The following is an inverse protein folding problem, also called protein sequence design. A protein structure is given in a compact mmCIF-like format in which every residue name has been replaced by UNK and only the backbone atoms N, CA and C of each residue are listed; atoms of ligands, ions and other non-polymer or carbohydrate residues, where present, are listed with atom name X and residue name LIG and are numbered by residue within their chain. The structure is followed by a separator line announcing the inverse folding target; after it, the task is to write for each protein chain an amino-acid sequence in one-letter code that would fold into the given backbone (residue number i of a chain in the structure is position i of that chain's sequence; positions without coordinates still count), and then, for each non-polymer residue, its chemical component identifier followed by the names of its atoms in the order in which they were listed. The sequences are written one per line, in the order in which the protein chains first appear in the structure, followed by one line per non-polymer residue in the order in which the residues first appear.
data_IF_223958933223
#
_entry.id   IF_223958933223
#
_cell.length_a   1.000
_cell.length_b   1.000
_cell.length_c   1.000
_cell.angle_alpha   90.00
_cell.angle_beta   90.00
_cell.angle_gamma   90.00
#
_symmetry.space_group_name_H-M   'P 1'
#
loop_
_entity.id
_entity.type
_entity.pdbx_description
1 polymer ?
#
# COMPACT_ATOMS: atom_id res chain seq x y z
N UNK A 1 17.86 14.91 1.66
CA UNK A 1 18.13 13.47 2.25
C UNK A 1 19.19 12.62 1.40
N UNK A 2 19.49 11.21 2.16
CA UNK A 2 20.54 10.83 0.92
C UNK A 2 19.01 9.56 0.74
N UNK A 3 19.16 9.53 -1.12
CA UNK A 3 18.28 8.93 -2.03
C UNK A 3 18.35 7.23 -1.16
N UNK A 4 17.14 6.77 -1.45
CA UNK A 4 16.74 5.21 -1.22
C UNK A 4 17.42 4.59 -1.78
N UNK A 5 18.44 3.25 -0.98
CA UNK A 5 18.98 2.59 -2.39
C UNK A 5 18.11 1.11 -3.00
N UNK A 6 17.78 1.43 -4.37
CA UNK A 6 17.06 0.06 -4.77
C UNK A 6 18.01 -1.33 -5.08
N UNK A 7 19.20 -0.94 -4.81
CA UNK A 7 19.64 -2.58 -4.60
C UNK A 7 19.67 -3.28 -3.05
N UNK A 8 19.17 -2.57 -2.29
CA UNK A 8 18.44 -3.06 -0.97
C UNK A 8 17.38 -3.60 -0.97
N UNK A 9 17.03 -3.91 -2.34
CA UNK A 9 15.60 -4.41 -2.21
C UNK A 9 15.49 -5.67 -2.97
N UNK A 10 14.48 -6.68 -2.48
CA UNK A 10 14.74 -8.02 -3.05
C UNK A 10 13.48 -7.77 -4.16
N UNK A 11 13.43 -8.01 -5.36
CA UNK A 11 12.43 -8.08 -5.88
C UNK A 11 11.78 -9.80 -6.56
N UNK A 12 11.34 -9.96 -5.64
CA UNK A 12 10.03 -11.43 -5.69
C UNK A 12 9.30 -10.93 -6.97
N UNK A 13 9.34 -12.23 -7.82
CA UNK A 13 8.94 -12.04 -9.16
C UNK A 13 7.90 -13.43 -9.52
N UNK A 14 7.06 -13.46 -9.56
CA UNK A 14 5.86 -14.59 -10.11
C UNK A 14 5.34 -14.94 -11.43
N UNK A 15 4.73 -15.40 -12.20
CA UNK A 15 3.68 -15.42 -13.31
C UNK A 15 4.63 -15.02 -14.73
N UNK A 16 3.78 -14.84 -15.71
CA UNK A 16 4.44 -14.31 -16.83
C UNK A 16 3.23 -13.36 -17.43
N UNK A 17 3.40 -12.23 -18.30
CA UNK A 17 2.51 -11.38 -19.00
C UNK A 17 3.18 -10.13 -18.55
N UNK A 18 2.12 -9.22 -18.97
CA UNK A 18 2.97 -7.65 -18.23
C UNK A 18 2.69 -7.25 -17.21
N UNK A 19 4.12 -6.90 -16.65
CA UNK A 19 4.41 -6.62 -15.35
C UNK A 19 3.45 -5.84 -14.22
N UNK A 20 2.49 -6.31 -12.99
CA UNK A 20 2.36 -5.84 -12.17
C UNK A 20 2.99 -5.34 -10.81
N UNK A 21 3.32 -3.97 -10.38
CA UNK A 21 3.54 -4.13 -9.02
C UNK A 21 3.11 -3.84 -8.30
N UNK A 22 2.97 -4.36 -6.61
CA UNK A 22 2.42 -4.92 -5.67
C UNK A 22 2.84 -4.16 -4.57
N UNK A 23 2.48 -2.92 -3.96
CA UNK A 23 2.98 -2.15 -2.76
C UNK A 23 2.06 -2.66 -1.63
N UNK A 24 2.93 -2.98 -0.58
CA UNK A 24 1.98 -3.42 0.63
C UNK A 24 1.96 -1.97 1.24
N UNK A 25 1.02 -2.52 2.59
CA UNK A 25 0.97 -1.29 3.70
C UNK A 25 2.47 -1.28 4.81
N UNK A 26 2.04 -0.44 5.33
CA UNK A 26 2.55 -0.06 7.02
C UNK A 26 2.79 -1.06 7.67
N UNK A 27 3.81 -1.72 7.86
CA UNK A 27 4.15 -2.78 8.98
C UNK A 27 3.85 -4.42 9.21
N UNK A 28 3.68 -4.45 7.47
CA UNK A 28 3.48 -6.06 6.76
C UNK A 28 4.77 -5.85 5.56
N UNK A 29 4.90 -7.18 4.81
CA UNK A 29 5.67 -7.32 4.23
C UNK A 29 5.15 -8.08 2.52
N UNK A 30 5.87 -7.87 1.54
CA UNK A 30 5.69 -8.84 0.24
C UNK A 30 4.43 -9.49 0.43
N UNK A 31 4.21 -10.64 1.44
CA UNK A 31 3.42 -11.20 1.22
C UNK A 31 2.34 -11.30 1.82
N UNK A 32 2.04 -9.93 2.28
CA UNK A 32 0.73 -9.39 2.08
C UNK A 32 -0.12 -9.29 0.80
N UNK A 33 0.49 -9.63 -0.13
CA UNK A 33 -0.03 -9.72 -1.45
C UNK A 33 -0.15 -11.42 -2.12
N UNK A 34 0.00 -12.24 -0.81
CA UNK A 34 -0.37 -13.66 -1.78
C UNK A 34 -2.08 -14.60 -2.05
N UNK A 35 -2.28 -13.13 -1.74
CA UNK A 35 -4.17 -13.26 -2.19
C UNK A 35 -4.26 -13.26 -3.82
N UNK A 36 -3.26 -12.28 -3.93
CA UNK A 36 -2.54 -12.05 -5.73
C UNK A 36 -2.36 -12.93 -6.72
N UNK A 37 -1.55 -13.62 -5.27
CA UNK A 37 -0.95 -15.28 -6.13
C UNK A 37 -1.83 -15.87 -6.98
N UNK A 38 -3.02 -15.73 -7.86
CA UNK A 38 -3.72 -16.06 -8.74
C UNK A 38 -3.38 -15.55 -9.94
N UNK A 39 -3.56 -14.21 -9.85
CA UNK A 39 -3.18 -13.28 -11.15
C UNK A 39 -2.58 -13.38 -11.80
N UNK A 40 -1.19 -14.33 -11.19
CA UNK A 40 0.18 -14.67 -12.08
C UNK A 40 -0.10 -15.55 -13.21
N UNK A 41 -1.13 -16.20 -13.63
CA UNK A 41 -1.78 -17.02 -14.90
C UNK A 41 -1.44 -15.60 -15.69
N UNK A 42 -1.86 -14.04 -15.56
CA UNK A 42 -2.05 -13.06 -16.60
C UNK A 42 -1.21 -11.78 -16.65
N UNK A 43 -0.24 -11.63 -15.43
CA UNK A 43 0.68 -10.64 -15.19
C UNK A 43 1.82 -11.81 -14.75
N UNK A 44 3.49 -10.79 -14.41
CA UNK A 44 4.33 -11.01 -13.86
C UNK A 44 3.81 -9.85 -12.46
N UNK A 45 3.87 -10.70 -11.46
CA UNK A 45 3.50 -9.77 -9.79
C UNK A 45 5.11 -9.93 -9.52
N UNK A 46 5.15 -8.57 -9.67
CA UNK A 46 6.54 -7.77 -9.27
C UNK A 46 5.95 -7.31 -7.53
N UNK A 47 6.52 -7.63 -6.56
CA UNK A 47 6.56 -7.56 -4.92
C UNK A 47 7.85 -7.76 -4.27
N UNK A 48 7.75 -6.82 -3.23
CA UNK A 48 8.97 -6.43 -2.70
C UNK A 48 8.84 -5.56 -1.15
N UNK A 49 9.50 -6.16 -0.23
CA UNK A 49 8.93 -5.24 1.14
C UNK A 49 10.27 -3.34 1.17
N UNK A 50 8.63 -3.23 1.70
CA UNK A 50 9.05 -1.33 1.96
C UNK A 50 10.49 -1.37 2.93
N UNK A 51 11.30 -0.11 2.66
CA UNK A 51 12.55 -0.21 3.63
C UNK A 51 12.45 -0.14 5.12
N UNK A 52 12.66 -0.76 5.85
CA UNK A 52 12.27 -0.95 7.27
C UNK A 52 11.13 -2.40 7.24
N UNK A 53 10.79 -2.70 6.27
CA UNK A 53 9.81 -3.77 6.56
C UNK A 53 10.21 -4.93 5.73
N UNK A 54 9.90 -6.44 6.28
CA UNK A 54 10.09 -7.68 5.65
C UNK A 54 12.09 -7.59 5.95
N UNK A 55 12.54 -8.13 4.66
CA UNK A 55 14.00 -8.08 4.61
C UNK A 55 14.82 -6.89 3.98
N UNK A 56 13.88 -5.83 3.79
CA UNK A 56 14.68 -4.29 3.32
C UNK A 56 15.23 -3.88 4.48
N UNK A 57 16.55 -3.84 4.56
CA UNK A 57 17.01 -2.88 5.92
C UNK A 57 16.25 -1.77 6.20
N UNK A 58 16.57 -1.12 7.26
CA UNK A 58 16.07 -0.16 7.72
C UNK A 58 17.07 1.28 7.60
N UNK A 59 16.70 2.19 6.80
CA UNK A 59 17.63 3.63 6.50
C UNK A 59 18.14 4.26 7.36
N UNK A 60 18.77 4.57 7.09
CA UNK A 60 20.04 5.22 8.14
C UNK A 60 18.98 6.83 8.89
N UNK A 61 18.66 7.49 7.34
CA UNK A 61 17.94 8.51 7.21
C UNK A 61 16.25 8.29 7.08
N UNK A 62 15.93 10.13 8.11
CA UNK A 62 14.17 9.48 7.52
C UNK A 62 14.16 10.16 6.15
N UNK A 63 12.59 9.89 5.41
CA UNK A 63 12.40 9.25 4.29
C UNK A 63 10.90 10.10 4.05
N UNK A 64 10.71 10.73 2.64
CA UNK A 64 9.43 10.91 2.40
C UNK A 64 9.05 9.96 1.65
N UNK A 65 7.45 10.13 1.07
CA UNK A 65 6.60 9.02 0.23
C UNK A 65 7.25 9.28 -1.01
N UNK A 66 7.66 10.93 -1.20
CA UNK A 66 8.19 10.47 -2.56
C UNK A 66 9.66 9.92 -3.08
N UNK A 67 10.01 9.86 -1.81
CA UNK A 67 11.70 9.19 -2.08
C UNK A 67 11.37 7.44 -1.93
N UNK A 68 10.17 7.09 -1.39
CA UNK A 68 9.84 5.68 -1.68
C UNK A 68 9.43 5.29 -3.00
N UNK A 69 8.72 6.81 -3.64
CA UNK A 69 8.41 6.18 -5.73
C UNK A 69 9.65 6.53 -6.01
N UNK A 70 10.97 7.46 -5.79
CA UNK A 70 12.40 7.32 -6.74
C UNK A 70 12.84 5.78 -6.55
N UNK A 71 12.61 5.51 -5.34
CA UNK A 71 13.21 4.34 -5.09
C UNK A 71 12.54 2.94 -6.13
N UNK A 72 11.14 3.08 -6.06
CA UNK A 72 10.25 2.49 -7.08
C UNK A 72 10.72 2.61 -8.34
N UNK A 73 10.73 3.51 -8.94
CA UNK A 73 11.37 4.22 -10.01
C UNK A 73 12.54 3.34 -10.78
N UNK A 74 13.56 3.66 -9.58
CA UNK A 74 14.63 3.06 -9.62
C UNK A 74 15.21 1.82 -9.60
N UNK A 75 14.49 0.93 -9.24
CA UNK A 75 13.88 -0.34 -8.95
C UNK A 75 13.60 -0.77 -10.08
N UNK A 76 12.76 -0.05 -10.78
CA UNK A 76 11.74 -0.73 -12.17
C UNK A 76 12.72 -0.59 -13.16
N UNK A 77 13.51 0.06 -13.14
CA UNK A 77 14.74 0.81 -14.47
C UNK A 77 15.94 -0.45 -14.12
N UNK A 78 16.23 -1.05 -13.04
CA UNK A 78 17.40 -1.83 -13.37
C UNK A 78 16.68 -2.97 -13.81
N UNK A 79 15.79 -3.04 -13.39
CA UNK A 79 15.10 -4.53 -14.07
C UNK A 79 14.32 -4.46 -15.98
N UNK A 80 14.83 -2.99 -16.47
CA UNK A 80 14.25 -2.85 -17.95
C UNK A 80 12.46 -2.70 -17.50
N UNK A 81 11.27 -2.17 -16.98
CA UNK A 81 10.63 -2.37 -16.64
C UNK A 81 9.93 -0.49 -17.32
N UNK A 82 9.61 -0.79 -17.80
CA UNK A 82 9.18 1.15 -18.38
C UNK A 82 7.93 1.41 -18.23
N UNK A 83 6.43 0.67 -18.03
CA UNK A 83 5.26 0.94 -18.07
C UNK A 83 4.46 -0.16 -17.28
N UNK A 84 4.54 -0.42 -16.07
CA UNK A 84 4.00 -1.42 -15.06
C UNK A 84 2.59 -1.24 -15.36
N UNK A 85 1.74 -1.93 -14.62
CA UNK A 85 0.94 -2.05 -14.14
C UNK A 85 0.92 -1.58 -12.49
N UNK A 86 0.58 -0.75 -11.56
CA UNK A 86 0.93 -0.57 -10.07
C UNK A 86 -0.29 -0.46 -9.43
N UNK A 87 -0.17 -1.31 -8.58
CA UNK A 87 -1.36 -1.55 -7.27
C UNK A 87 -0.70 -1.41 -5.99
N UNK A 88 -1.44 -0.32 -5.25
CA UNK A 88 -0.94 0.10 -3.63
C UNK A 88 -1.81 0.25 -2.85
N UNK A 89 -1.66 -0.31 -1.77
CA UNK A 89 -2.56 -0.46 -0.36
C UNK A 89 -1.80 0.92 0.71
N UNK A 90 -2.80 1.58 0.62
CA UNK A 90 -2.58 2.46 1.84
C UNK A 90 -0.79 3.32 1.83
N UNK A 91 0.11 2.84 2.75
CA UNK A 91 1.08 3.39 2.68
C UNK A 91 1.54 3.42 0.90
N UNK A 92 1.63 1.92 0.27
CA UNK A 92 1.94 1.59 -1.33
C UNK A 92 1.03 2.30 -1.77
N UNK A 93 -0.14 2.61 -1.58
CA UNK A 93 -1.39 3.29 -2.34
C UNK A 93 -0.55 5.06 -2.54
N UNK A 94 -0.08 5.11 -1.29
CA UNK A 94 0.53 6.87 -1.77
C UNK A 94 1.77 6.93 -2.39
N UNK A 95 2.53 5.80 -2.25
CA UNK A 95 3.67 5.46 -3.18
C UNK A 95 2.66 5.52 -4.30
N UNK A 96 2.10 5.03 -4.67
CA UNK A 96 1.34 4.46 -6.20
C UNK A 96 0.70 5.62 -6.48
N UNK A 97 0.20 6.12 -5.88
CA UNK A 97 0.00 7.69 -6.54
C UNK A 97 0.81 9.17 -7.13
N UNK A 98 1.75 9.21 -6.03
CA UNK A 98 3.30 10.08 -6.37
C UNK A 98 3.96 9.15 -7.63
N UNK A 99 3.86 7.72 -7.73
CA UNK A 99 5.09 7.60 -9.08
C UNK A 99 3.84 7.58 -10.35
N UNK A 100 2.68 7.57 -10.12
CA UNK A 100 2.17 7.78 -11.40
C UNK A 100 1.76 8.66 -11.52
N UNK A 101 1.93 9.98 -10.44
CA UNK A 101 1.77 11.44 -11.01
C UNK A 101 3.18 11.76 -11.95
N UNK A 102 4.18 11.25 -12.23
CA UNK A 102 5.61 11.66 -12.20
C UNK A 102 6.12 10.42 -13.44
N UNK A 103 5.49 8.89 -13.50
CA UNK A 103 5.95 8.47 -13.97
C UNK A 103 4.50 7.60 -15.08
N UNK A 104 5.26 7.00 -16.74
CA UNK A 104 4.08 6.15 -16.91
C UNK A 104 4.03 5.24 -16.52
N UNK A 105 2.41 4.94 -15.91
CA UNK A 105 1.62 3.66 -15.78
C UNK A 105 0.91 3.10 -16.43
N UNK A 106 0.41 1.91 -16.85
CA UNK A 106 -0.48 1.33 -17.63
C UNK A 106 -1.64 1.55 -16.74
N UNK A 107 -2.09 0.91 -15.81
CA UNK A 107 -3.26 1.33 -15.19
C UNK A 107 -2.71 1.02 -13.65
N UNK A 108 -3.45 1.90 -12.90
CA UNK A 108 -3.22 2.10 -11.57
C UNK A 108 -4.08 1.54 -10.53
N UNK A 109 -4.28 0.87 -9.23
CA UNK A 109 -4.82 0.63 -8.50
C UNK A 109 -4.42 1.14 -6.78
N UNK A 110 -5.89 1.60 -6.63
CA UNK A 110 -5.56 2.75 -5.54
C UNK A 110 -6.42 1.49 -3.95
N UNK A 111 -5.81 1.58 -3.59
CA UNK A 111 -6.72 0.51 -2.60
C UNK A 111 -6.51 0.94 -1.10
N UNK A 112 -7.45 1.65 -0.51
CA UNK A 112 -7.73 2.33 1.28
C UNK A 112 -6.35 3.02 1.59
N UNK A 113 -6.35 4.01 0.54
CA UNK A 113 -5.14 4.77 0.77
C UNK A 113 -6.33 6.63 0.87
N UNK A 114 -5.14 7.31 1.04
CA UNK A 114 -5.60 8.83 1.19
C UNK A 114 -4.38 9.40 0.53
N UNK A 115 -4.77 11.03 -0.17
CA UNK A 115 -3.64 11.45 -0.72
C UNK A 115 -2.97 12.44 0.30
N UNK A 116 -3.61 12.75 1.28
CA UNK A 116 -3.68 13.37 2.55
C UNK A 116 -4.13 12.82 3.77
N UNK A 117 -3.38 13.52 5.12
CA UNK A 117 -4.03 13.06 6.45
C UNK A 117 -4.64 14.03 6.93
N UNK A 118 -5.79 14.15 7.91
CA UNK A 118 -5.84 15.14 8.50
C UNK A 118 -5.08 15.32 9.93
N UNK A 119 -5.35 16.73 10.43
CA UNK A 119 -4.52 16.90 11.88
C UNK A 119 -3.87 16.30 12.49
N UNK A 120 -5.32 15.75 12.92
CA UNK A 120 -5.42 14.21 14.18
C UNK A 120 -4.80 13.02 13.60
N UNK A 121 -5.31 13.02 12.86
CA UNK A 121 -4.47 11.07 11.97
C UNK A 121 -2.78 11.51 11.94
N UNK A 122 -2.35 12.84 11.64
CA UNK A 122 -0.86 13.24 11.36
C UNK A 122 -0.13 13.34 12.94
N UNK A 123 -0.92 14.16 13.52
CA UNK A 123 -0.97 13.74 15.46
C UNK A 123 -0.65 12.12 15.92
N UNK A 124 -1.37 11.43 15.14
CA UNK A 124 -1.55 10.00 15.87
C UNK A 124 -0.29 9.24 15.37
N UNK A 125 0.00 9.76 13.81
CA UNK A 125 1.11 9.08 12.92
C UNK A 125 2.73 9.37 13.77
N UNK A 126 2.33 10.65 14.41
CA UNK A 126 3.97 10.83 14.98
C UNK A 126 3.72 10.16 16.76
N UNK A 127 2.51 9.84 17.00
CA UNK A 127 2.36 9.02 18.47
C UNK A 127 2.93 7.59 18.36
N UNK A 128 2.20 7.53 17.12
CA UNK A 128 2.26 5.78 17.12
C UNK A 128 4.10 5.88 16.56
N UNK A 129 4.67 6.28 15.88
CA UNK A 129 6.11 6.34 15.58
C UNK A 129 6.67 6.50 16.84
N UNK A 130 6.37 7.10 18.07
CA UNK A 130 7.45 7.16 18.98
C UNK A 130 6.98 6.16 19.92
N UNK A 131 5.49 5.46 20.10
CA UNK A 131 5.06 4.15 20.78
C UNK A 131 6.15 2.73 20.19
N UNK A 132 6.67 2.76 18.94
CA UNK A 132 7.29 2.29 17.88
C UNK A 132 8.44 1.80 18.03
N UNK A 133 8.83 3.25 18.36
CA UNK A 133 10.75 3.02 18.90
C UNK A 133 10.95 3.04 20.00
N UNK A 134 9.64 3.14 21.41
CA UNK A 134 10.46 2.74 22.81
C UNK A 134 9.54 1.54 23.42
N UNK A 135 8.67 1.21 22.81
CA UNK A 135 7.82 0.11 22.83
C UNK A 135 7.26 -0.98 21.87
N UNK A 136 7.89 -1.00 21.01
CA UNK A 136 7.96 -1.51 19.41
C UNK A 136 6.47 -1.66 19.27
N UNK A 137 6.57 -2.54 17.52
CA UNK A 137 5.36 -2.40 16.87
C UNK A 137 4.36 -3.49 17.88
N UNK A 138 4.38 -4.03 18.45
CA UNK A 138 3.49 -5.23 19.45
C UNK A 138 2.79 -4.59 20.20
N UNK A 139 3.18 -3.35 20.80
CA UNK A 139 2.70 -2.30 21.53
C UNK A 139 1.26 -2.01 20.58
N UNK A 140 1.19 -1.70 19.49
CA UNK A 140 -0.04 -1.33 18.86
C UNK A 140 -1.19 -2.45 17.94
N UNK A 141 -1.02 -3.49 18.34
CA UNK A 141 -0.96 -4.26 17.10
C UNK A 141 -2.61 -4.66 17.24
N UNK A 142 -3.32 -4.86 18.43
CA UNK A 142 -4.42 -4.73 18.87
C UNK A 142 -5.35 -4.22 18.36
N UNK A 143 -4.64 -2.78 18.44
CA UNK A 143 -5.55 -1.32 18.05
C UNK A 143 -5.43 -1.27 16.43
N UNK A 144 -4.82 -2.05 15.81
CA UNK A 144 -4.17 -2.05 14.24
C UNK A 144 -5.25 -2.70 14.06
N UNK A 145 -5.18 -4.19 14.57
CA UNK A 145 -6.34 -5.40 14.07
C UNK A 145 -7.92 -4.90 13.76
N UNK A 146 -7.95 -3.97 15.18
CA UNK A 146 -9.42 -3.67 15.05
C UNK A 146 -9.66 -2.42 13.85
N UNK A 147 -8.73 -1.81 13.71
CA UNK A 147 -9.03 -0.62 12.39
C UNK A 147 -8.87 -1.13 11.32
N UNK A 148 -7.99 -2.40 11.02
CA UNK A 148 -7.79 -2.96 9.66
C UNK A 148 -9.10 -4.23 9.47
N UNK A 149 -9.96 -4.26 10.32
CA UNK A 149 -10.93 -5.90 9.91
C UNK A 149 -11.57 -5.55 10.81
N UNK A 150 -12.82 -6.12 9.96
CA UNK A 150 -14.34 -5.93 11.05
C UNK A 150 -14.07 -7.17 12.48
N UNK A 151 -15.04 -6.58 12.81
CA UNK A 151 -15.30 -7.36 14.61
C UNK A 151 -15.32 -8.86 13.96
N UNK A 152 -16.48 -9.32 13.15
CA UNK A 152 -16.83 -10.61 12.27
C UNK A 152 -15.46 -11.17 12.49
N UNK A 153 -14.52 -10.55 11.32
CA UNK A 153 -13.41 -11.18 10.98
C UNK A 153 -12.37 -11.57 11.80
N UNK A 154 -12.22 -10.95 12.82
CA UNK A 154 -11.43 -10.62 13.71
C UNK A 154 -11.24 -11.98 14.51
N UNK A 155 -12.99 -11.85 14.84
CA UNK A 155 -13.46 -12.95 15.70
C UNK A 155 -13.70 -14.24 15.09
N UNK A 156 -13.16 -14.66 13.72
CA UNK A 156 -12.85 -16.38 13.23
C UNK A 156 -11.25 -16.30 12.94
N UNK A 157 -10.50 -15.43 13.62
CA UNK A 157 -8.91 -15.27 13.35
C UNK A 157 -8.36 -15.98 12.37
N UNK A 158 -8.98 -15.43 11.14
CA UNK A 158 -8.50 -16.32 10.05
C UNK A 158 -6.91 -16.13 9.57
N UNK A 159 -6.39 -17.25 8.28
CA UNK A 159 -5.16 -16.89 8.40
C UNK A 159 -4.56 -15.64 7.86
N UNK A 160 -5.28 -14.43 7.54
CA UNK A 160 -4.92 -13.20 7.33
C UNK A 160 -4.47 -12.41 8.60
N UNK A 161 -5.31 -12.98 9.92
CA UNK A 161 -4.99 -12.74 11.03
C UNK A 161 -4.29 -12.43 11.47
N UNK A 162 -3.87 -13.37 11.25
CA UNK A 162 -2.84 -14.41 12.18
C UNK A 162 -1.49 -13.65 11.47
N UNK A 163 -1.26 -13.71 10.08
CA UNK A 163 0.09 -13.30 8.81
C UNK A 163 0.06 -11.73 9.75
N UNK A 164 -1.22 -10.94 9.37
CA UNK A 164 -0.98 -9.43 9.69
C UNK A 164 -0.13 -9.45 11.09
N UNK A 165 -0.81 -10.24 12.15
CA UNK A 165 -0.86 -10.16 13.51
C UNK A 165 1.27 -10.53 14.01
N UNK A 166 1.25 -11.53 13.17
CA UNK A 166 3.04 -12.02 13.52
C UNK A 166 3.91 -11.52 12.40
N UNK A 167 3.66 -10.57 11.93
CA UNK A 167 4.45 -9.75 10.69
C UNK A 167 4.91 -8.90 11.49
N UNK A 168 3.70 -7.80 12.36
CA UNK A 168 3.44 -6.70 12.89
C UNK A 168 4.72 -6.55 14.13
N UNK A 169 4.44 -8.19 14.94
CA UNK A 169 5.15 -8.00 16.24
C UNK A 169 6.97 -8.39 15.65
N UNK A 170 6.88 -8.54 14.53
CA UNK A 170 8.62 -8.75 13.79
C UNK A 170 8.83 -7.62 13.36
N UNK A 171 7.84 -6.50 13.06
CA UNK A 171 8.32 -5.62 12.09
C UNK A 171 8.94 -4.48 12.99
N UNK A 172 10.42 -3.94 12.44
CA UNK A 172 11.03 -2.91 12.94
C UNK A 172 10.91 -2.01 14.15
N UNK A 173 10.99 -1.79 15.09
CA UNK A 173 10.26 -0.63 15.61
C UNK A 173 10.71 1.02 14.99
N UNK A 174 11.68 0.75 14.45
CA UNK A 174 12.46 2.06 13.92
C UNK A 174 11.74 2.07 12.32
N UNK A 175 11.96 1.30 11.50
CA UNK A 175 11.57 0.78 9.87
C UNK A 175 9.63 1.27 10.41
N UNK A 176 9.10 1.13 10.92
CA UNK A 176 7.83 1.28 11.36
C UNK A 176 7.27 2.82 11.75
N UNK A 177 8.40 3.71 12.65
CA UNK A 177 8.52 4.71 12.59
C UNK A 177 8.93 5.93 11.48
N UNK A 178 9.79 5.31 10.78
CA UNK A 178 10.01 6.20 9.74
C UNK A 178 9.05 6.04 9.23
N UNK A 179 8.12 4.93 8.67
CA UNK A 179 7.34 5.27 7.78
C UNK A 179 6.24 6.44 8.23
N UNK A 180 5.84 5.63 9.67
CA UNK A 180 4.62 6.62 10.15
C UNK A 180 5.08 8.27 10.02
N UNK A 181 6.31 8.85 10.23
CA UNK A 181 6.72 10.04 9.96
C UNK A 181 6.36 10.76 8.45
N UNK A 182 6.94 9.75 7.54
CA UNK A 182 6.62 9.82 6.04
C UNK A 182 5.07 9.99 5.99
N UNK A 183 4.49 8.83 6.28
CA UNK A 183 3.07 9.49 6.34
C UNK A 183 2.51 10.33 6.54
N UNK A 184 3.02 10.99 8.03
CA UNK A 184 2.63 11.97 8.86
C UNK A 184 2.86 13.29 7.90
N UNK A 185 4.04 13.28 7.23
CA UNK A 185 3.98 14.58 5.98
C UNK A 185 3.66 14.76 4.85
N UNK A 186 2.85 13.27 4.42
CA UNK A 186 2.35 13.30 2.86
C UNK A 186 1.37 14.28 2.80
N UNK A 187 1.27 14.91 1.70
CA UNK A 187 0.34 15.86 1.06
C UNK A 187 0.73 15.33 -0.59
N UNK A 188 -0.23 14.60 -0.95
CA UNK A 188 -0.11 14.31 -2.88
C UNK A 188 -1.24 15.13 -3.86
N UNK A 189 -2.19 15.41 -2.54
CA UNK A 189 -3.43 16.41 -3.33
C UNK A 189 -2.81 16.91 -4.98
N UNK A 190 -1.54 17.63 -4.97
CA UNK A 190 -1.37 18.53 -6.01
C UNK A 190 -0.98 17.47 -7.30
N UNK A 191 -0.67 16.26 -6.82
CA UNK A 191 -0.23 14.96 -8.07
C UNK A 191 -1.36 14.59 -8.81
N UNK A 192 -2.47 14.81 -8.26
CA UNK A 192 -3.93 13.54 -8.55
C UNK A 192 -4.08 13.70 -9.79
N UNK A 193 -4.19 15.20 -10.19
CA UNK A 193 -4.80 15.95 -11.58
C UNK A 193 -3.47 15.46 -12.77
N UNK A 194 -2.46 15.01 -11.78
CA UNK A 194 -1.51 14.60 -13.41
C UNK A 194 -1.70 13.25 -13.94
N UNK A 195 -2.11 12.18 -12.66
CA UNK A 195 -2.21 10.91 -13.02
C UNK A 195 -3.29 10.75 -14.73
N UNK A 196 -2.66 10.06 -15.03
CA UNK A 196 -3.13 10.15 -16.40
C UNK A 196 -4.08 8.53 -17.30
N UNK A 197 -3.13 7.23 -15.92
CA UNK A 197 -3.27 6.15 -16.14
C UNK A 197 -4.59 5.40 -15.87
N UNK A 198 -5.40 4.94 -16.66
CA UNK A 198 -6.34 4.74 -16.30
C UNK A 198 -6.73 4.10 -14.94
N UNK A 199 -7.51 4.49 -13.76
CA UNK A 199 -6.93 4.31 -12.54
C UNK A 199 -8.64 3.83 -11.70
N UNK A 200 -8.07 2.64 -11.05
CA UNK A 200 -9.48 2.17 -10.10
C UNK A 200 -9.12 2.15 -9.06
N UNK A 201 -10.13 2.94 -8.35
CA UNK A 201 -10.02 3.22 -6.65
C UNK A 201 -10.82 2.38 -5.63
N UNK A 202 -10.55 1.28 -4.33
CA UNK A 202 -10.79 0.25 -4.06
C UNK A 202 -11.06 1.07 -3.09
N UNK A 203 -11.98 0.57 -1.88
CA UNK A 203 -12.17 0.86 -0.63
C UNK A 203 -13.12 -0.25 0.27
N UNK A 204 -12.69 -0.44 1.43
CA UNK A 204 -14.02 -0.91 2.16
C UNK A 204 -15.03 0.04 2.90
N UNK A 205 -16.25 -0.37 2.85
CA UNK A 205 -17.44 0.54 2.60
C UNK A 205 -17.45 0.34 4.08
N UNK A 206 -17.13 -0.10 5.27
CA UNK A 206 -16.71 -0.16 6.35
C UNK A 206 -15.55 0.86 7.12
N UNK A 207 -14.53 1.15 6.11
CA UNK A 207 -13.45 1.73 6.48
C UNK A 207 -13.48 2.87 7.49
N UNK A 208 -13.01 3.60 8.16
CA UNK A 208 -13.36 4.71 8.68
C UNK A 208 -13.43 6.15 7.96
N UNK A 209 -14.46 6.76 8.20
CA UNK A 209 -14.89 7.63 7.37
C UNK A 209 -13.93 8.71 6.37
N UNK A 210 -12.73 8.87 7.04
CA UNK A 210 -11.29 9.49 6.42
C UNK A 210 -11.07 9.14 5.05
N UNK A 211 -11.02 7.99 5.07
CA UNK A 211 -10.53 6.95 4.16
C UNK A 211 -11.50 6.68 3.20
N UNK A 212 -13.08 6.55 2.98
CA UNK A 212 -14.46 6.62 2.38
C UNK A 212 -14.49 7.85 1.66
N UNK A 213 -14.25 8.92 2.38
CA UNK A 213 -14.17 10.17 2.06
C UNK A 213 -12.87 10.54 0.90
N UNK A 214 -11.58 9.98 1.28
CA UNK A 214 -10.38 9.69 0.78
C UNK A 214 -10.32 9.35 -0.85
N UNK A 215 -11.38 8.15 -0.53
CA UNK A 215 -11.55 7.18 -1.63
C UNK A 215 -12.63 8.10 -3.07
N UNK A 216 -13.38 8.44 -2.87
CA UNK A 216 -14.42 9.42 -3.60
C UNK A 216 -13.57 10.71 -3.57
N UNK A 217 -13.06 11.65 -3.46
CA UNK A 217 -12.33 12.33 -3.05
C UNK A 217 -11.19 12.14 -4.64
N UNK A 218 -10.27 10.66 -3.99
CA UNK A 218 -9.45 10.82 -5.65
C UNK A 218 -9.85 9.79 -6.66
N UNK A 219 -11.08 9.41 -6.58
CA UNK A 219 -11.93 9.07 -7.71
C UNK A 219 -12.58 10.46 -8.28
N UNK A 220 -12.66 11.67 -7.82
CA UNK A 220 -13.15 12.73 -8.31
C UNK A 220 -12.18 13.43 -8.75
N UNK A 221 -11.06 13.32 -8.65
CA UNK A 221 -9.26 13.75 -8.77
C UNK A 221 -8.93 13.40 -10.33
N UNK A 222 -9.06 12.11 -10.49
CA UNK A 222 -8.53 11.85 -11.80
C UNK A 222 -9.47 11.33 -12.39
N UNK A 223 -9.32 11.49 -13.82
CA UNK A 223 -10.43 12.24 -14.67
C UNK A 223 -10.90 10.31 -15.47
N UNK A 224 -9.99 9.82 -15.50
CA UNK A 224 -10.32 7.99 -15.61
C UNK A 224 -10.47 7.28 -14.67
N UNK A 225 -10.93 7.73 -13.32
CA UNK A 225 -11.18 7.57 -12.29
C UNK A 225 -12.73 6.28 -12.09
N UNK A 226 -12.28 5.02 -11.62
CA UNK A 226 -13.35 4.21 -11.28
C UNK A 226 -13.29 4.01 -9.50
N UNK A 227 -14.26 3.94 -8.83
CA UNK A 227 -14.68 3.35 -7.60
C UNK A 227 -14.83 2.46 -7.13
N UNK A 228 -14.55 1.76 -6.68
CA UNK A 228 -15.24 0.37 -6.33
C UNK A 228 -15.20 0.13 -5.13
N UNK A 229 -16.62 -0.12 -4.25
CA UNK A 229 -16.74 -0.60 -2.71
C UNK A 229 -16.59 -2.07 -2.84
N UNK A 230 -15.75 -2.51 -1.31
CA UNK A 230 -15.42 -3.72 -0.28
C UNK A 230 -17.16 -4.02 0.35
N UNK A 231 -17.81 -4.21 0.43
CA UNK A 231 -18.81 -4.36 1.37
C UNK A 231 -18.44 -4.90 2.63
N UNK A 232 -19.00 -4.40 3.46
CA UNK A 232 -18.25 -4.99 4.71
C UNK A 232 -17.31 -4.97 5.67
N UNK A 233 -16.30 -4.64 4.22
CA UNK A 233 -14.73 -4.57 4.64
C UNK A 233 -14.01 -3.37 5.34
N UNK A 234 -13.34 -3.44 5.94
CA UNK A 234 -12.55 -2.28 6.48
C UNK A 234 -11.41 -2.54 5.80
N UNK A 235 -10.62 -1.80 6.89
CA UNK A 235 -8.76 -1.05 5.76
C UNK A 235 -8.29 -2.29 5.23
N UNK A 236 -8.05 -2.87 5.80
CA UNK A 236 -7.33 -3.97 5.17
C UNK A 236 -8.08 -5.07 4.21
N UNK A 237 -9.10 -4.51 3.73
CA UNK A 237 -10.42 -4.94 2.61
C UNK A 237 -10.25 -5.92 1.82
N UNK A 238 -8.95 -5.67 1.34
CA UNK A 238 -8.60 -6.83 0.02
C UNK A 238 -7.76 -8.31 1.09
N UNK A 239 -7.50 -8.29 2.17
CA UNK A 239 -7.70 -9.28 2.82
C UNK A 239 -8.94 -9.94 3.57
N UNK A 240 -10.05 -8.96 4.18
CA UNK A 240 -11.22 -9.60 4.12
C UNK A 240 -12.21 -10.33 2.87
N UNK A 241 -11.62 -9.59 2.19
CA UNK A 241 -12.75 -10.53 0.66
C UNK A 241 -11.49 -10.36 -0.47
N UNK A 242 -10.76 -11.38 -0.09
CA UNK A 242 -9.62 -11.59 -1.38
C UNK A 242 -10.24 -12.73 -2.64
N UNK A 243 -11.65 -13.18 -2.84
CA UNK A 243 -11.85 -13.44 -4.03
C UNK A 243 -12.37 -11.90 -4.62
N UNK A 244 -13.32 -11.04 -4.28
CA UNK A 244 -13.76 -10.21 -4.59
C UNK A 244 -12.79 -9.16 -5.14
N UNK A 245 -11.42 -8.91 -4.48
CA UNK A 245 -10.56 -8.35 -4.35
C UNK A 245 -9.76 -8.68 -5.49
N UNK A 246 -9.54 -10.34 -6.04
CA UNK A 246 -8.72 -10.35 -7.32
C UNK A 246 -10.16 -10.37 -8.54
N UNK A 247 -11.22 -10.35 -8.50
CA UNK A 247 -11.83 -10.37 -9.80
C UNK A 247 -11.84 -8.61 -9.80
N UNK A 248 -11.79 -7.76 -9.06
CA UNK A 248 -12.15 -6.38 -9.55
C UNK A 248 -10.52 -6.09 -9.71
N UNK A 249 -9.09 -6.43 -9.28
CA UNK A 249 -8.38 -6.44 -10.21
C UNK A 249 -7.78 -7.14 -11.65
N UNK A 250 -8.19 -8.11 -11.91
CA UNK A 250 -8.83 -9.06 -13.07
C UNK A 250 -9.52 -8.11 -14.08
N UNK A 251 -10.02 -7.95 -13.59
CA UNK A 251 -11.35 -7.90 -14.81
C UNK A 251 -10.85 -6.28 -14.79
N UNK A 252 -10.28 -5.44 -13.85
CA UNK A 252 -9.65 -3.79 -14.68
C UNK A 252 -8.42 -4.08 -14.78
N UNK A 253 -7.70 -4.62 -14.87
CA UNK A 253 -6.35 -4.83 -15.25
C UNK A 253 -6.24 -5.76 -16.76
N UNK A 254 -6.92 -6.54 -17.23
CA UNK A 254 -7.30 -6.79 -18.11
C UNK A 254 -8.16 -6.11 -19.00
N UNK A 255 -8.68 -5.17 -18.86
CA UNK A 255 -9.48 -4.08 -20.13
C UNK A 255 -8.68 -3.86 -20.96
N UNK A 256 -9.11 -3.71 -22.43
CA UNK A 256 -8.59 -3.18 -23.25
C UNK A 256 -8.40 -1.56 -23.33
#
# INVERSE_FOLDING_TARGET
MAALDPQSVQLHRSGSGPPLVLLHCLGVDHRFWDFAVPLASDFTLLRYDLPGHGSTPVPAESYRIEDLSDQLAAVLAQHGISRPHVAGISLGGLIAQHFAANAVVDRLVLIDTTPRYTEEMRAMWVERAATARTRGVAALIEDLLRVWFSADFLAQDPPAVRYVRSTLARTSGEGYALACEALAAADLRNGAAKIRAPTLVICGDDDIPSFRDAAEWIAGQIESARLAWIPGARHASVLEQPERACTLLREFLASA
#
